data_IF_633832101014
#
_entry.id   IF_633832101014
#
_cell.length_a   1.000
_cell.length_b   1.000
_cell.length_c   1.000
_cell.angle_alpha   90.00
_cell.angle_beta   90.00
_cell.angle_gamma   90.00
#
_symmetry.space_group_name_H-M   'P 1'
#
loop_
_entity.id
_entity.type
_entity.pdbx_description
1 polymer ?
#
# COMPACT_ATOMS: atom_id res chain seq x y z
N UNK A 1 -3.66 22.99 -9.48
CA UNK A 1 -3.14 22.92 -8.52
C UNK A 1 -3.51 23.70 -7.41
N UNK A 2 -3.29 23.12 -5.84
CA UNK A 2 -3.60 23.99 -4.88
C UNK A 2 -2.47 23.26 -4.12
N UNK A 3 -2.29 24.44 -3.09
CA UNK A 3 -0.77 24.57 -2.16
C UNK A 3 -1.78 24.99 -1.11
N UNK A 4 -1.30 24.56 -0.03
CA UNK A 4 -1.57 24.76 1.55
C UNK A 4 -0.65 24.79 2.38
N UNK A 5 -0.30 25.76 3.64
CA UNK A 5 0.53 25.69 4.31
C UNK A 5 -0.25 25.39 5.74
N UNK A 6 0.18 24.07 6.51
CA UNK A 6 -0.47 23.36 7.93
C UNK A 6 0.82 24.09 8.74
N UNK A 7 1.14 24.57 9.71
CA UNK A 7 0.91 24.93 11.18
C UNK A 7 1.02 23.50 11.92
N UNK A 8 1.66 22.40 11.94
CA UNK A 8 1.24 21.37 12.86
C UNK A 8 1.07 21.51 14.35
N UNK A 9 1.47 22.53 15.12
CA UNK A 9 1.62 23.19 16.17
C UNK A 9 -0.10 23.50 16.78
N UNK A 10 -0.79 24.02 15.77
CA UNK A 10 -2.23 24.69 16.29
C UNK A 10 -2.97 23.69 15.66
N UNK A 11 -2.83 21.79 15.41
CA UNK A 11 -4.08 21.18 14.98
C UNK A 11 -3.91 19.86 16.16
N UNK A 12 -4.32 19.20 16.41
CA UNK A 12 -4.60 17.62 16.54
C UNK A 12 -3.85 16.74 15.52
N UNK A 13 -2.82 15.56 15.63
CA UNK A 13 -2.48 14.51 15.03
C UNK A 13 -3.39 14.32 13.87
N UNK A 14 -4.62 13.57 14.90
CA UNK A 14 -5.52 12.98 13.76
C UNK A 14 -6.01 13.63 12.87
N UNK A 15 -6.32 15.29 13.08
CA UNK A 15 -6.61 16.18 11.74
C UNK A 15 -5.17 16.38 10.47
N UNK A 16 -4.26 16.54 11.09
CA UNK A 16 -3.52 17.00 10.11
C UNK A 16 -3.25 15.86 9.34
N UNK A 17 -2.81 13.96 9.88
CA UNK A 17 -3.44 12.78 9.14
C UNK A 17 -4.57 12.82 8.26
N UNK A 18 -5.37 13.46 8.61
CA UNK A 18 -6.58 13.24 7.63
C UNK A 18 -6.10 14.14 6.52
N UNK A 19 -5.50 15.78 6.62
CA UNK A 19 -4.95 16.13 5.26
C UNK A 19 -4.13 15.55 4.15
N UNK A 20 -3.33 15.02 5.28
CA UNK A 20 -1.96 14.42 4.66
C UNK A 20 -2.33 13.11 4.10
N UNK A 21 -3.89 12.33 4.47
CA UNK A 21 -4.55 11.48 3.66
C UNK A 21 -4.79 11.95 2.14
N UNK A 22 -5.38 13.12 1.97
CA UNK A 22 -6.02 13.88 0.73
C UNK A 22 -4.88 14.50 -0.32
N UNK A 23 -4.00 14.84 0.55
CA UNK A 23 -3.01 15.16 -0.42
C UNK A 23 -1.95 14.44 -1.11
N UNK A 24 -2.09 14.72 -2.21
CA UNK A 24 -1.09 14.26 -3.43
C UNK A 24 0.21 14.11 -2.98
N UNK A 25 0.99 15.12 -2.78
CA UNK A 25 2.21 15.07 -2.19
C UNK A 25 2.30 16.41 -0.83
N UNK A 26 3.28 15.91 -0.17
CA UNK A 26 3.25 16.32 1.41
C UNK A 26 5.11 16.74 1.63
N UNK A 27 4.66 17.96 2.02
CA UNK A 27 6.56 18.90 2.52
C UNK A 27 6.23 18.70 4.00
N UNK A 28 7.15 17.94 4.34
CA UNK A 28 7.53 18.28 5.91
C UNK A 28 8.80 18.58 6.20
N UNK A 29 8.96 20.15 6.12
CA UNK A 29 10.66 20.80 6.70
C UNK A 29 10.70 20.61 7.72
N UNK A 30 11.72 20.23 8.50
CA UNK A 30 12.34 20.40 9.69
C UNK A 30 13.83 21.06 9.57
N UNK A 31 13.96 21.10 10.69
CA UNK A 31 15.47 22.10 11.26
C UNK A 31 16.47 20.58 11.63
N UNK A 32 17.60 20.80 11.29
CA UNK A 32 18.68 19.57 11.72
C UNK A 32 19.08 20.39 12.58
N UNK A 33 20.09 19.49 13.73
CA UNK A 33 20.79 20.36 15.27
C UNK A 33 22.29 20.43 14.71
N UNK A 34 22.53 21.53 14.37
CA UNK A 34 23.20 22.23 13.78
C UNK A 34 22.57 23.31 12.61
N UNK A 35 22.20 24.18 13.37
CA UNK A 35 21.38 25.78 13.19
C UNK A 35 21.59 26.28 11.41
N UNK A 36 22.51 25.89 10.55
CA UNK A 36 22.47 26.20 9.44
C UNK A 36 21.85 25.10 8.09
N UNK A 37 21.90 23.58 8.60
CA UNK A 37 21.08 22.98 7.93
C UNK A 37 20.06 22.32 7.72
N UNK A 38 18.82 22.64 7.17
CA UNK A 38 17.66 22.00 7.24
C UNK A 38 17.27 21.11 6.10
N UNK A 39 16.06 20.12 6.31
CA UNK A 39 15.70 18.97 6.00
C UNK A 39 14.51 19.38 5.50
N UNK A 40 13.59 18.26 4.69
CA UNK A 40 12.42 18.24 3.95
C UNK A 40 12.80 17.03 3.63
N UNK A 41 11.02 16.13 4.70
CA UNK A 41 10.74 14.99 3.90
C UNK A 41 9.68 14.86 3.31
N UNK A 42 9.41 14.55 2.12
CA UNK A 42 8.47 14.63 0.67
C UNK A 42 8.11 13.65 0.43
N UNK A 43 6.89 13.54 0.51
CA UNK A 43 5.83 12.37 0.31
C UNK A 43 5.17 12.26 -0.70
N UNK A 44 4.99 11.81 -2.18
CA UNK A 44 4.20 11.79 -3.28
C UNK A 44 3.45 10.94 -3.45
N UNK A 45 2.13 10.61 -3.58
CA UNK A 45 1.43 9.65 -4.23
C UNK A 45 0.97 9.82 -5.39
N UNK A 46 1.50 8.23 -6.48
CA UNK A 46 1.58 8.62 -7.78
C UNK A 46 -0.03 7.87 -7.94
N UNK A 47 -0.57 8.37 -9.22
CA UNK A 47 -2.05 7.74 -9.93
C UNK A 47 -2.55 6.57 -9.56
N UNK A 48 -1.07 5.72 -9.36
CA UNK A 48 -0.80 4.23 -9.51
C UNK A 48 -1.39 3.70 -8.06
N UNK A 49 -1.36 4.57 -6.95
CA UNK A 49 -1.39 4.16 -5.58
C UNK A 49 0.01 4.39 -4.61
N UNK A 50 1.17 4.02 -5.85
CA UNK A 50 2.85 3.77 -5.52
C UNK A 50 3.16 4.67 -4.60
N UNK A 51 3.28 5.03 -3.46
CA UNK A 51 3.66 6.00 -2.84
C UNK A 51 5.32 6.12 -2.52
N UNK A 52 5.74 7.75 -3.27
CA UNK A 52 7.44 7.70 -3.28
C UNK A 52 7.74 8.34 -1.69
N UNK A 53 8.94 8.07 -1.37
CA UNK A 53 9.24 8.90 -0.07
C UNK A 53 10.81 9.27 -0.22
N UNK A 54 11.34 10.63 0.21
CA UNK A 54 12.36 11.22 0.00
C UNK A 54 12.45 11.90 1.28
N UNK A 55 14.40 11.47 1.53
CA UNK A 55 14.75 12.78 2.94
C UNK A 55 15.74 13.54 1.76
N UNK A 56 15.57 14.86 2.19
CA UNK A 56 16.51 16.03 1.63
C UNK A 56 17.00 16.62 2.60
N UNK A 57 18.50 17.25 2.78
CA UNK A 57 18.78 18.13 3.64
C UNK A 57 19.81 19.15 2.55
N UNK A 58 19.42 20.44 2.97
CA UNK A 58 19.76 22.04 2.18
C UNK A 58 20.05 22.92 3.28
N UNK A 59 20.20 23.63 2.62
CA UNK A 59 21.49 24.85 2.93
C UNK A 59 20.26 25.64 2.50
N UNK A 60 19.44 26.83 3.61
CA UNK A 60 18.89 28.18 3.52
C UNK A 60 19.88 29.53 3.20
N UNK A 61 20.09 29.91 2.62
CA UNK A 61 21.03 31.28 2.56
C UNK A 61 19.72 32.39 3.13
N UNK A 62 20.05 33.65 3.50
CA UNK A 62 19.34 34.83 3.28
C UNK A 62 18.96 35.42 2.80
N UNK A 63 19.10 34.74 1.30
CA UNK A 63 18.54 35.29 0.16
C UNK A 63 17.11 34.35 0.02
N UNK A 64 16.77 33.59 0.55
CA UNK A 64 15.91 32.53 0.72
C UNK A 64 16.00 31.79 -0.56
N UNK A 65 16.87 31.65 -1.13
CA UNK A 65 17.55 30.59 -2.11
C UNK A 65 17.75 29.11 -0.87
N UNK A 66 17.74 28.10 -1.62
CA UNK A 66 18.14 26.81 -1.12
C UNK A 66 19.11 26.31 -1.71
N UNK A 67 20.38 25.65 -1.44
CA UNK A 67 21.34 25.43 -2.00
C UNK A 67 21.87 23.85 -1.14
N UNK A 68 22.75 23.70 -1.88
CA UNK A 68 23.85 22.02 -1.35
C UNK A 68 22.72 21.03 -0.84
N UNK A 69 22.11 20.98 -1.98
CA UNK A 69 20.55 19.87 -1.59
C UNK A 69 21.29 18.35 -1.67
N UNK A 70 21.03 17.53 -0.60
CA UNK A 70 21.29 16.43 -0.27
C UNK A 70 20.52 15.41 -0.25
N UNK A 71 20.65 14.34 -1.00
CA UNK A 71 19.44 12.91 -0.48
C UNK A 71 20.46 12.76 0.68
N UNK A 72 18.99 12.80 2.37
CA UNK A 72 19.64 11.52 2.66
C UNK A 72 19.61 10.32 2.75
N UNK A 73 20.64 9.10 2.62
CA UNK A 73 19.97 7.87 2.64
C UNK A 73 19.24 7.56 3.82
N UNK A 74 18.15 7.01 3.89
CA UNK A 74 17.22 6.28 4.24
C UNK A 74 18.10 5.43 4.57
N UNK A 75 19.08 4.94 5.61
CA UNK A 75 18.64 3.56 6.72
C UNK A 75 18.04 3.44 6.85
N UNK A 76 17.36 2.06 5.94
CA UNK A 76 15.71 1.65 6.48
C UNK A 76 16.07 1.15 7.43
N UNK A 77 15.40 2.06 8.58
CA UNK A 77 15.60 1.55 9.71
C UNK A 77 14.13 0.54 9.85
N UNK A 78 15.15 -0.83 10.39
CA UNK A 78 14.04 -2.05 10.40
C UNK A 78 13.11 -1.61 11.59
N UNK A 79 11.95 -1.73 11.30
CA UNK A 79 10.58 -0.97 11.37
C UNK A 79 11.11 -1.74 13.20
N UNK A 80 10.80 -0.97 14.30
CA UNK A 80 10.87 -1.86 15.16
C UNK A 80 9.76 -3.29 14.92
N UNK A 81 10.21 -4.44 14.98
CA UNK A 81 9.51 -5.59 15.15
C UNK A 81 8.82 -5.39 16.51
N UNK A 82 7.62 -4.90 16.63
CA UNK A 82 6.77 -5.60 17.64
C UNK A 82 6.61 -6.73 17.30
N UNK A 83 6.84 -7.24 18.10
CA UNK A 83 6.60 -8.88 18.23
C UNK A 83 4.53 -9.18 17.89
N UNK A 84 4.30 -8.71 16.99
CA UNK A 84 3.18 -8.64 16.44
C UNK A 84 2.45 -9.94 17.84
N UNK A 85 1.59 -10.00 18.19
CA UNK A 85 1.12 -10.73 19.44
C UNK A 85 0.40 -11.61 18.64
N UNK A 86 0.56 -13.13 18.42
CA UNK A 86 0.00 -13.92 17.27
C UNK A 86 -1.42 -13.80 17.28
N UNK A 87 -1.95 -13.38 15.97
CA UNK A 87 -3.60 -12.91 16.24
C UNK A 87 -4.27 -14.56 16.62
N UNK A 88 -3.58 -15.68 16.39
CA UNK A 88 -3.94 -16.94 16.38
C UNK A 88 -4.13 -17.56 17.84
N UNK A 89 -3.36 -16.57 18.75
CA UNK A 89 -3.21 -17.51 20.23
C UNK A 89 -4.14 -17.18 20.74
N UNK A 90 -5.48 -16.69 20.98
CA UNK A 90 -6.74 -16.35 21.85
C UNK A 90 -8.04 -16.93 21.18
N UNK A 91 -8.04 -18.09 20.28
CA UNK A 91 -9.06 -18.55 19.38
C UNK A 91 -9.12 -19.65 20.49
N UNK A 92 -10.87 -19.82 20.10
CA UNK A 92 -11.32 -20.99 21.14
C UNK A 92 -11.20 -22.12 20.30
N UNK A 93 -10.70 -22.10 19.00
CA UNK A 93 -10.90 -23.16 17.90
C UNK A 93 -8.97 -23.05 17.30
N UNK A 94 -8.74 -24.59 16.90
CA UNK A 94 -7.48 -24.64 16.57
C UNK A 94 -7.30 -23.96 15.03
N UNK A 95 -6.40 -23.07 14.57
CA UNK A 95 -6.08 -22.46 13.03
C UNK A 95 -4.96 -23.36 12.48
N UNK A 96 -4.16 -24.18 13.66
CA UNK A 96 -2.55 -24.69 13.44
C UNK A 96 -2.97 -25.66 13.29
N UNK A 97 -2.25 -26.93 12.06
CA UNK A 97 -2.51 -28.00 12.07
C UNK A 97 -0.93 -28.40 12.60
N UNK A 98 -1.28 -29.52 13.66
CA UNK A 98 0.34 -30.59 13.97
C UNK A 98 0.84 -30.78 12.71
N UNK A 99 2.44 -31.04 13.48
CA UNK A 99 2.76 -31.58 12.28
C UNK A 99 2.14 -33.29 11.69
N UNK A 100 1.72 -33.90 12.37
CA UNK A 100 0.94 -35.02 12.03
C UNK A 100 0.16 -34.93 10.97
N UNK A 101 -1.02 -33.65 11.30
CA UNK A 101 -2.31 -33.39 10.48
C UNK A 101 -1.42 -32.96 9.53
N UNK A 102 -0.19 -31.99 8.90
CA UNK A 102 0.08 -31.52 7.89
C UNK A 102 0.94 -33.12 7.04
N UNK A 103 1.14 -33.39 7.21
CA UNK A 103 1.29 -35.07 6.63
C UNK A 103 0.03 -35.52 6.20
N UNK A 104 -0.19 -35.22 7.14
CA UNK A 104 -1.94 -36.24 6.77
C UNK A 104 -2.60 -35.44 5.74
N UNK A 105 -2.60 -34.61 5.43
CA UNK A 105 -3.17 -33.17 4.35
C UNK A 105 -2.10 -33.64 3.03
N UNK A 106 -0.80 -33.14 3.10
CA UNK A 106 0.61 -33.56 2.42
C UNK A 106 0.15 -34.96 1.47
N UNK A 107 -0.26 -35.93 2.43
CA UNK A 107 -0.34 -37.14 1.60
C UNK A 107 -1.61 -37.89 1.23
N UNK A 108 -2.78 -36.85 1.32
CA UNK A 108 -4.41 -37.05 0.92
C UNK A 108 -4.07 -37.14 -0.60
N UNK A 109 -4.47 -38.08 -1.24
CA UNK A 109 -4.68 -37.99 -2.58
C UNK A 109 -5.91 -38.42 -3.06
N UNK A 110 -6.24 -36.84 -3.34
CA UNK A 110 -7.11 -35.65 -3.86
C UNK A 110 -7.74 -37.23 -5.34
N UNK A 111 -9.22 -37.37 -5.72
CA UNK A 111 -9.56 -38.02 -6.65
C UNK A 111 -9.60 -37.76 -8.07
N UNK A 112 -9.63 -36.46 -7.74
CA UNK A 112 -9.83 -35.76 -9.10
C UNK A 112 -9.40 -34.68 -9.46
N UNK A 113 -7.98 -34.79 -8.55
CA UNK A 113 -6.28 -33.38 -8.33
C UNK A 113 -5.91 -33.87 -9.54
N UNK A 114 -6.29 -33.67 -11.07
CA UNK A 114 -5.01 -34.37 -11.82
C UNK A 114 -3.69 -33.67 -11.86
N UNK A 115 -2.76 -34.39 -11.44
CA UNK A 115 -1.30 -34.10 -10.95
C UNK A 115 -0.90 -33.53 -12.44
N UNK A 116 -0.29 -31.77 -12.52
CA UNK A 116 0.05 -31.37 -13.42
C UNK A 116 1.59 -31.87 -13.96
N UNK A 117 1.90 -33.62 -13.67
CA UNK A 117 3.00 -34.60 -14.50
C UNK A 117 2.90 -34.99 -15.27
N UNK A 118 1.56 -34.94 -15.84
CA UNK A 118 1.19 -35.79 -17.11
C UNK A 118 0.59 -34.91 -18.40
N UNK A 119 0.68 -33.57 -18.21
CA UNK A 119 0.89 -32.73 -19.16
C UNK A 119 1.32 -31.26 -19.11
N UNK A 120 2.20 -30.75 -20.04
CA UNK A 120 2.78 -29.54 -20.33
C UNK A 120 2.01 -28.76 -20.61
N UNK A 121 0.46 -28.26 -19.85
CA UNK A 121 -0.71 -27.71 -19.70
C UNK A 121 -0.45 -26.71 -18.30
N UNK A 122 0.08 -25.34 -18.66
CA UNK A 122 0.14 -24.49 -17.58
C UNK A 122 -1.39 -24.70 -17.16
N UNK A 123 -1.37 -24.57 -15.74
CA UNK A 123 -2.85 -24.09 -15.19
C UNK A 123 -3.93 -23.06 -16.19
N UNK A 124 -4.37 -23.47 -17.82
CA UNK A 124 -5.16 -22.50 -18.76
C UNK A 124 -6.34 -23.08 -18.28
N UNK A 125 -7.24 -22.14 -17.20
CA UNK A 125 -8.43 -21.88 -16.80
C UNK A 125 -8.99 -21.64 -18.38
N UNK A 126 -9.43 -22.38 -19.27
CA UNK A 126 -10.08 -21.96 -20.15
C UNK A 126 -11.87 -21.64 -20.08
N UNK A 127 -11.64 -20.50 -19.81
CA UNK A 127 -13.24 -19.65 -19.81
C UNK A 127 -13.91 -19.88 -21.49
N UNK A 128 -14.75 -21.15 -21.46
CA UNK A 128 -15.65 -20.52 -23.11
C UNK A 128 -17.04 -19.59 -22.36
N UNK A 129 -17.26 -18.69 -22.75
CA UNK A 129 -18.59 -18.06 -22.75
C UNK A 129 -19.26 -18.79 -23.37
N UNK A 130 -19.84 -19.51 -22.24
CA UNK A 130 -21.47 -19.74 -23.12
C UNK A 130 -22.31 -19.20 -22.96
N UNK A 131 -23.22 -19.22 -23.95
CA UNK A 131 -24.03 -18.07 -24.23
C UNK A 131 -25.32 -17.92 -23.30
N UNK A 132 -25.06 -18.33 -22.14
CA UNK A 132 -25.87 -17.91 -20.97
C UNK A 132 -25.19 -17.23 -19.71
N UNK A 133 -24.14 -16.58 -20.25
CA UNK A 133 -23.22 -15.64 -19.34
C UNK A 133 -23.34 -14.26 -20.00
N UNK A 134 -23.88 -14.26 -20.89
CA UNK A 134 -23.87 -12.63 -21.52
C UNK A 134 -25.56 -12.50 -21.52
N UNK A 135 -26.34 -12.87 -20.29
CA UNK A 135 -27.50 -12.64 -20.17
C UNK A 135 -27.93 -11.42 -18.80
N UNK A 136 -26.95 -10.80 -19.38
CA UNK A 136 -27.44 -8.96 -18.80
C UNK A 136 -27.02 -8.64 -20.35
N UNK A 137 -28.40 -8.63 -21.24
CA UNK A 137 -29.27 -7.89 -22.16
C UNK A 137 -29.25 -6.83 -20.81
N UNK A 138 -29.05 -5.73 -20.44
CA UNK A 138 -29.81 -4.70 -19.88
C UNK A 138 -30.26 -3.83 -20.83
N UNK A 139 -31.37 -3.95 -20.85
CA UNK A 139 -32.98 -3.70 -21.55
C UNK A 139 -32.23 -1.78 -20.49
N UNK A 140 -31.47 -0.94 -20.59
CA UNK A 140 -31.15 -0.04 -20.55
C UNK A 140 -32.45 0.93 -20.33
N UNK A 141 -32.51 0.95 -18.74
CA UNK A 141 -34.36 1.46 -18.07
C UNK A 141 -34.32 2.96 -18.88
N UNK A 142 -33.48 3.99 -19.54
CA UNK A 142 -33.40 4.91 -19.73
C UNK A 142 -33.25 5.10 -21.13
N UNK A 143 -33.63 4.66 -22.10
CA UNK A 143 -33.35 4.76 -23.40
C UNK A 143 -34.70 4.80 -24.29
N UNK A 144 -35.93 4.87 -23.25
CA UNK A 144 -37.05 5.43 -23.37
C UNK A 144 -37.56 7.00 -22.67
N UNK A 145 -36.05 7.74 -22.19
CA UNK A 145 -35.88 8.82 -21.59
C UNK A 145 -36.16 9.82 -22.87
N UNK A 146 -37.01 10.34 -23.12
CA UNK A 146 -37.00 11.73 -23.90
C UNK A 146 -36.72 12.55 -23.40
N UNK A 147 -35.97 13.55 -23.21
CA UNK A 147 -35.78 14.56 -22.44
C UNK A 147 -35.43 16.11 -23.33
#
# INVERSE_FOLDING_TARGET
MIVALLHTDVHEEHEVDKLCHLATTTLTPYVCDGASVLGCKTVHRKPGGRVVREDEEFVLKPDLSITDIKKVAQKQDAKPVTQQPDPTANLTFNLRLSEEEKVAKDNLVLPYVKTASSSKSKGEITYVMEREDDFDEEDDPDDDLNF
#
